data_IF_678360830269
#
_entry.id   IF_678360830269
#
_cell.length_a   1.000
_cell.length_b   1.000
_cell.length_c   1.000
_cell.angle_alpha   90.00
_cell.angle_beta   90.00
_cell.angle_gamma   90.00
#
_symmetry.space_group_name_H-M   'P 1'
#
loop_
_entity.id
_entity.type
_entity.pdbx_description
1 polymer ?
#
# COMPACT_ATOMS: atom_id res chain seq x y z
N UNK A 1 -7.91 5.95 -19.09
CA UNK A 1 -8.08 4.82 -19.22
C UNK A 1 -6.70 3.71 -19.42
N UNK A 2 -5.85 4.87 -20.51
CA UNK A 2 -4.54 4.26 -20.17
C UNK A 2 -3.83 3.90 -19.55
N UNK A 3 -3.62 4.75 -18.56
CA UNK A 3 -2.63 4.50 -17.23
C UNK A 3 -2.88 3.33 -16.81
N UNK A 4 -4.01 3.27 -16.54
CA UNK A 4 -4.41 1.80 -15.42
C UNK A 4 -4.64 0.58 -16.33
N UNK A 5 -4.79 0.57 -17.94
CA UNK A 5 -4.47 -0.87 -18.74
C UNK A 5 -3.04 -0.76 -18.72
N UNK A 6 -1.92 0.08 -19.00
CA UNK A 6 -0.92 0.02 -18.63
C UNK A 6 0.08 -0.77 -17.16
N UNK A 7 -0.33 -0.36 -16.16
CA UNK A 7 -0.48 -0.75 -14.56
C UNK A 7 -0.89 -2.16 -14.27
N UNK A 8 -2.05 -2.11 -15.04
CA UNK A 8 -2.68 -3.90 -14.84
C UNK A 8 -1.93 -4.80 -15.50
N UNK A 9 -1.35 -3.93 -16.96
CA UNK A 9 -0.70 -4.90 -17.79
C UNK A 9 1.11 -5.33 -17.24
N UNK A 10 1.39 -4.71 -16.91
CA UNK A 10 2.42 -4.13 -15.91
C UNK A 10 2.37 -5.18 -14.46
N UNK A 11 1.42 -5.39 -14.16
CA UNK A 11 1.41 -6.06 -12.66
C UNK A 11 1.23 -7.03 -13.74
N UNK A 12 0.06 -7.54 -14.32
CA UNK A 12 -0.02 -8.83 -15.05
C UNK A 12 0.69 -10.08 -15.51
N UNK A 13 2.02 -9.18 -16.73
CA UNK A 13 2.60 -9.53 -17.18
C UNK A 13 3.96 -10.02 -15.91
N UNK A 14 4.36 -8.98 -14.82
CA UNK A 14 5.25 -9.14 -13.79
C UNK A 14 4.78 -10.51 -12.95
N UNK A 15 3.73 -11.18 -12.62
CA UNK A 15 2.80 -12.04 -11.78
C UNK A 15 2.77 -13.20 -12.45
N UNK A 16 2.22 -12.82 -13.96
CA UNK A 16 2.64 -14.29 -14.89
C UNK A 16 4.02 -14.80 -15.01
N UNK A 17 5.09 -13.96 -15.09
CA UNK A 17 6.24 -14.85 -15.62
C UNK A 17 6.84 -14.41 -14.43
N UNK A 18 6.08 -14.25 -13.19
CA UNK A 18 7.27 -14.67 -11.75
C UNK A 18 6.54 -16.12 -11.79
N UNK A 19 5.24 -16.28 -12.00
CA UNK A 19 4.83 -17.82 -11.41
C UNK A 19 5.60 -18.62 -12.61
N UNK A 20 5.37 -18.49 -13.97
CA UNK A 20 6.51 -18.73 -14.89
C UNK A 20 7.84 -19.40 -14.14
N UNK A 21 8.98 -18.40 -13.84
CA UNK A 21 9.68 -18.86 -13.38
C UNK A 21 9.75 -19.36 -12.04
N UNK A 22 8.90 -19.62 -11.03
CA UNK A 22 8.54 -20.19 -9.54
C UNK A 22 8.30 -21.89 -10.30
N UNK A 23 7.67 -21.93 -11.24
CA UNK A 23 7.61 -23.36 -11.56
C UNK A 23 8.07 -24.03 -12.28
N UNK A 24 8.46 -23.24 -13.18
CA UNK A 24 8.94 -24.05 -14.58
C UNK A 24 10.47 -23.78 -14.70
N UNK A 25 11.59 -22.67 -13.50
CA UNK A 25 12.48 -22.81 -13.98
C UNK A 25 13.76 -23.17 -13.05
N UNK A 26 14.96 -23.14 -13.37
CA UNK A 26 15.71 -23.34 -12.11
C UNK A 26 15.77 -22.58 -10.94
N UNK A 27 15.23 -22.78 -9.90
CA UNK A 27 15.67 -21.64 -8.43
C UNK A 27 16.81 -21.59 -7.87
N UNK A 28 17.66 -22.38 -8.36
CA UNK A 28 19.03 -22.49 -7.43
C UNK A 28 20.01 -21.51 -9.14
N UNK A 29 19.62 -20.84 -10.11
CA UNK A 29 20.23 -19.85 -10.69
C UNK A 29 19.63 -18.81 -10.03
N UNK A 30 21.38 -18.13 -10.40
CA UNK A 30 21.14 -16.63 -9.67
C UNK A 30 20.18 -15.76 -10.43
N UNK A 31 19.88 -15.89 -11.86
CA UNK A 31 19.25 -15.06 -12.40
C UNK A 31 18.07 -14.69 -12.44
N UNK A 32 17.36 -16.26 -11.80
CA UNK A 32 15.87 -16.59 -11.46
C UNK A 32 16.02 -16.02 -10.24
N UNK A 33 16.77 -16.29 -9.30
CA UNK A 33 16.48 -16.03 -7.93
C UNK A 33 16.54 -14.21 -7.81
N UNK A 34 17.25 -12.97 -8.44
CA UNK A 34 17.88 -12.20 -8.94
C UNK A 34 15.93 -11.47 -9.15
N UNK A 35 15.63 -11.98 -10.45
CA UNK A 35 14.61 -11.40 -11.32
C UNK A 35 13.23 -11.62 -10.38
N UNK A 36 13.56 -12.61 -9.57
CA UNK A 36 12.10 -12.78 -8.48
C UNK A 36 12.08 -11.53 -7.39
N UNK A 37 12.97 -11.13 -6.90
CA UNK A 37 13.67 -10.27 -6.20
C UNK A 37 13.34 -8.90 -6.31
N UNK A 38 13.40 -8.91 -8.05
CA UNK A 38 13.13 -7.71 -8.24
C UNK A 38 11.51 -7.29 -8.97
N UNK A 39 11.29 -8.18 -8.91
CA UNK A 39 9.33 -8.40 -9.07
C UNK A 39 9.00 -8.29 -7.70
N UNK A 40 9.16 -8.94 -6.99
CA UNK A 40 8.60 -9.06 -5.69
C UNK A 40 8.93 -7.73 -4.44
N UNK A 41 9.43 -7.15 -4.79
CA UNK A 41 10.41 -6.03 -3.87
C UNK A 41 10.10 -4.77 -4.48
N UNK A 42 10.26 -4.99 -5.82
CA UNK A 42 10.32 -3.35 -6.73
C UNK A 42 9.14 -3.52 -7.72
N UNK A 43 9.01 -4.14 -8.15
CA UNK A 43 7.58 -4.13 -9.27
C UNK A 43 6.79 -4.11 -9.22
N UNK A 44 6.11 -5.25 -8.05
CA UNK A 44 4.55 -5.05 -7.93
C UNK A 44 4.49 -4.46 -6.87
N UNK A 45 5.09 -4.10 -5.61
CA UNK A 45 4.67 -3.55 -4.66
C UNK A 45 4.50 -1.50 -4.88
N UNK A 46 5.23 -1.07 -6.03
CA UNK A 46 5.21 0.10 -6.36
C UNK A 46 4.32 0.13 -6.93
N UNK A 47 3.99 -0.65 -7.62
CA UNK A 47 2.87 -0.57 -8.85
C UNK A 47 1.52 -0.50 -8.33
N UNK A 48 1.26 -1.10 -6.94
CA UNK A 48 0.36 -1.36 -6.51
C UNK A 48 -0.09 -0.22 -5.70
N UNK A 49 1.48 0.45 -4.96
CA UNK A 49 1.01 1.60 -3.76
C UNK A 49 0.87 2.89 -4.97
N UNK A 50 1.90 2.92 -5.90
CA UNK A 50 1.94 4.28 -6.62
C UNK A 50 1.52 4.55 -7.81
N UNK A 51 0.85 3.73 -8.27
CA UNK A 51 -0.40 4.16 -9.71
C UNK A 51 -1.36 4.89 -9.94
N UNK A 52 -1.84 5.16 -8.40
CA UNK A 52 -2.55 6.49 -8.50
C UNK A 52 -2.02 7.72 -8.64
N UNK A 53 -0.57 7.75 -8.39
CA UNK A 53 0.28 8.94 -9.08
C UNK A 53 -0.21 9.58 -10.59
N UNK A 54 -0.62 8.68 -11.47
CA UNK A 54 -1.22 8.44 -12.45
C UNK A 54 -2.88 8.96 -12.98
N UNK A 55 -3.40 8.41 -12.05
CA UNK A 55 -4.78 8.27 -11.94
C UNK A 55 -5.51 9.30 -11.38
N UNK A 56 -5.25 9.93 -10.81
CA UNK A 56 -5.73 11.00 -9.12
C UNK A 56 -5.82 12.08 -10.60
N UNK A 57 -5.10 12.37 -11.23
CA UNK A 57 -5.13 13.91 -12.08
C UNK A 57 -6.35 14.00 -13.21
N UNK A 58 -6.79 12.86 -13.33
CA UNK A 58 -8.16 13.29 -14.74
C UNK A 58 -9.34 13.24 -13.18
N UNK A 59 -9.49 12.84 -12.28
CA UNK A 59 -11.01 12.76 -11.17
C UNK A 59 -11.43 13.82 -10.78
N UNK A 60 -12.51 13.45 -10.72
CA UNK A 60 -13.65 15.40 -10.71
C UNK A 60 -13.56 15.25 -8.91
N UNK A 61 -13.32 13.93 -8.38
CA UNK A 61 -13.54 14.04 -6.47
C UNK A 61 -11.95 13.65 -6.09
N UNK A 62 -10.50 14.26 -6.22
CA UNK A 62 -9.45 13.32 -6.02
C UNK A 62 -9.30 12.99 -4.60
N UNK A 63 -9.68 13.83 -3.52
CA UNK A 63 -9.69 13.13 -2.10
C UNK A 63 -10.35 11.63 -1.73
N UNK A 64 -11.79 11.93 -2.81
CA UNK A 64 -12.59 10.90 -2.35
C UNK A 64 -12.26 9.55 -3.56
N UNK A 65 -11.61 9.25 -4.75
CA UNK A 65 -10.48 8.52 -5.18
C UNK A 65 -9.00 8.04 -4.44
N UNK A 66 -8.47 8.87 -4.01
CA UNK A 66 -7.42 8.72 -3.04
C UNK A 66 -7.68 7.94 -1.85
N UNK A 67 -9.05 8.26 -1.24
CA UNK A 67 -9.19 7.57 -0.08
C UNK A 67 -9.69 6.44 -0.40
N UNK A 68 -10.67 6.08 -1.16
CA UNK A 68 -10.75 4.22 -2.06
C UNK A 68 -9.63 3.46 -2.15
N UNK A 69 -8.74 4.60 -3.11
CA UNK A 69 -7.69 3.81 -3.69
C UNK A 69 -6.25 3.28 -2.23
N UNK A 70 -6.59 4.07 -1.12
CA UNK A 70 -5.87 3.52 0.04
C UNK A 70 -5.92 2.46 0.56
N UNK A 71 -7.38 2.87 0.88
CA UNK A 71 -8.30 1.57 1.40
C UNK A 71 -8.00 0.56 0.87
N UNK A 72 -8.49 0.41 -0.49
CA UNK A 72 -8.13 -1.07 -1.50
C UNK A 72 -6.39 -1.39 -0.69
N UNK A 73 -5.73 -0.76 -0.82
CA UNK A 73 -4.04 -0.86 -1.22
C UNK A 73 -3.78 -1.61 0.44
N UNK A 74 -4.63 -0.65 1.31
CA UNK A 74 -3.80 -1.23 2.86
C UNK A 74 -4.75 -2.19 3.09
N UNK A 75 -6.04 -2.60 3.02
CA UNK A 75 -7.21 -3.81 2.92
C UNK A 75 -5.93 -5.15 2.32
N UNK A 76 -5.69 -5.07 0.74
CA UNK A 76 -5.14 -5.94 0.29
C UNK A 76 -3.40 -6.44 0.92
N UNK A 77 -2.77 -5.20 1.32
CA UNK A 77 -1.36 -5.78 2.39
C UNK A 77 -1.91 -6.54 3.29
N UNK A 78 -3.37 -5.97 4.22
CA UNK A 78 -3.47 -6.65 5.64
C UNK A 78 -3.94 -8.05 5.26
N UNK A 79 -4.41 -8.64 3.64
CA UNK A 79 -4.49 -10.02 3.71
C UNK A 79 -3.68 -10.76 3.46
N UNK A 80 -2.26 -9.83 2.84
CA UNK A 80 -1.33 -11.16 3.04
C UNK A 80 -0.58 -10.76 3.45
N UNK A 81 -0.33 -10.34 4.64
CA UNK A 81 0.11 -10.29 6.29
C UNK A 81 -0.30 -11.27 7.02
N UNK A 82 -1.68 -11.13 6.83
CA UNK A 82 -2.37 -12.55 7.54
C UNK A 82 -2.33 -13.86 7.20
N UNK A 83 -2.15 -13.96 5.28
CA UNK A 83 -1.88 -15.53 4.37
C UNK A 83 -0.69 -15.51 4.95
N UNK A 84 0.25 -14.27 4.73
CA UNK A 84 1.51 -15.23 5.71
C UNK A 84 2.50 -14.98 6.94
N UNK A 85 1.63 -15.08 7.66
CA UNK A 85 2.22 -14.84 9.40
C UNK A 85 0.57 -15.00 10.18
N UNK A 86 0.84 -16.71 10.66
CA UNK A 86 0.05 -16.86 11.65
C UNK A 86 -0.04 -15.73 12.56
N UNK A 87 -1.64 -14.96 12.83
CA UNK A 87 -1.54 -14.60 13.58
C UNK A 87 -1.47 -14.48 15.29
N UNK A 88 -1.13 -15.69 15.38
CA UNK A 88 0.06 -15.98 16.80
C UNK A 88 1.45 -15.63 16.76
N UNK A 89 1.82 -15.45 15.32
CA UNK A 89 3.38 -15.30 15.50
C UNK A 89 3.50 -13.81 15.21
N UNK A 90 2.34 -13.44 15.22
CA UNK A 90 2.44 -11.42 14.29
C UNK A 90 2.92 -10.87 15.35
N UNK A 91 3.45 -10.76 16.40
CA UNK A 91 3.35 -10.09 18.15
C UNK A 91 2.78 -9.10 17.86
N UNK A 92 3.42 -8.07 18.57
CA UNK A 92 2.78 -6.63 19.26
C UNK A 92 2.72 -6.20 17.65
N UNK A 93 3.91 -6.01 17.24
CA UNK A 93 3.94 -4.85 16.41
C UNK A 93 3.09 -4.85 14.81
N UNK A 94 2.87 -6.36 14.47
CA UNK A 94 2.26 -6.93 13.73
C UNK A 94 0.49 -6.60 14.12
N UNK A 95 -0.20 -7.31 15.07
CA UNK A 95 -1.40 -6.89 15.96
C UNK A 95 -1.91 -5.35 15.53
N UNK A 96 -0.70 -4.20 16.02
CA UNK A 96 -1.13 -3.04 16.29
C UNK A 96 -1.12 -2.37 14.45
N UNK A 97 0.09 -2.83 13.81
CA UNK A 97 -0.15 -2.32 12.24
C UNK A 97 -1.60 -2.75 11.62
N UNK A 98 -1.78 -4.02 11.96
CA UNK A 98 -3.23 -4.64 11.52
C UNK A 98 -4.49 -4.07 11.90
N UNK A 99 -4.54 -3.77 13.55
CA UNK A 99 -5.67 -2.92 14.23
C UNK A 99 -5.30 -1.37 13.63
N UNK A 100 -4.56 -0.57 13.42
CA UNK A 100 -3.97 0.71 13.17
C UNK A 100 -4.35 0.88 11.66
N UNK A 101 -4.14 0.25 10.64
CA UNK A 101 -4.71 -0.43 9.68
C UNK A 101 -6.33 -0.03 9.35
N UNK A 102 -7.41 -0.85 9.88
CA UNK A 102 -8.48 -0.73 10.08
C UNK A 102 -8.69 0.69 10.35
N UNK A 103 -8.36 1.26 11.42
CA UNK A 103 -8.87 2.06 12.12
C UNK A 103 -8.64 3.42 10.77
N UNK A 104 -7.32 3.25 9.87
CA UNK A 104 -6.94 4.16 9.06
C UNK A 104 -8.11 4.06 8.16
N UNK A 105 -8.60 2.87 7.43
CA UNK A 105 -9.64 2.80 6.51
C UNK A 105 -10.67 2.81 6.80
N UNK A 106 -11.42 2.63 8.12
CA UNK A 106 -12.31 3.09 8.63
C UNK A 106 -12.39 5.17 8.33
N UNK A 107 -11.11 5.28 8.73
CA UNK A 107 -11.27 6.95 8.76
C UNK A 107 -11.36 7.22 7.41
N UNK A 108 -10.76 6.97 6.45
CA UNK A 108 -10.58 7.58 4.88
C UNK A 108 -12.39 6.59 4.08
N UNK A 109 -13.07 5.70 5.02
CA UNK A 109 -13.89 6.24 4.30
C UNK A 109 -15.49 7.16 5.07
N UNK A 110 -15.21 7.90 5.84
CA UNK A 110 -15.71 8.80 6.37
C UNK A 110 -15.31 10.31 6.00
N UNK A 111 -16.62 11.21 6.17
CA UNK A 111 -15.62 12.54 5.94
C UNK A 111 -14.78 12.74 7.38
N UNK A 112 -14.11 12.40 8.41
CA UNK A 112 -13.55 12.93 9.42
C UNK A 112 -12.31 13.39 8.79
N UNK A 113 -11.35 12.88 7.74
CA UNK A 113 -10.51 12.90 7.58
C UNK A 113 -10.51 14.85 6.85
N UNK A 114 -11.63 14.81 6.35
CA UNK A 114 -12.20 16.24 5.83
C UNK A 114 -11.86 17.51 6.58
N UNK A 115 -12.25 17.44 7.65
CA UNK A 115 -12.19 18.18 9.11
C UNK A 115 -10.40 18.90 9.21
N UNK A 116 -10.31 19.73 9.75
CA UNK A 116 -9.16 20.41 10.13
C UNK A 116 -8.27 19.67 11.37
N UNK A 117 -8.74 19.20 12.24
CA UNK A 117 -8.82 18.35 13.42
C UNK A 117 -8.00 17.03 12.79
N UNK A 118 -9.22 15.99 12.06
CA UNK A 118 -9.40 15.06 11.82
C UNK A 118 -8.01 14.38 10.61
N UNK A 119 -7.81 15.21 10.06
CA UNK A 119 -6.80 15.89 9.27
C UNK A 119 -5.04 15.26 9.78
N UNK A 120 -5.58 16.54 10.91
CA UNK A 120 -3.94 16.14 11.82
C UNK A 120 -3.87 14.75 12.53
N UNK A 121 -4.92 15.12 12.64
CA UNK A 121 -4.97 13.42 13.87
C UNK A 121 -4.50 12.03 12.60
N UNK A 122 -5.43 12.23 11.57
CA UNK A 122 -5.10 11.06 10.60
C UNK A 122 -3.63 11.03 10.42
N UNK A 123 -2.75 12.13 9.93
CA UNK A 123 -1.41 12.30 10.00
C UNK A 123 -0.83 11.62 10.32
N UNK A 124 -0.82 11.89 11.79
CA UNK A 124 -0.49 11.41 12.87
C UNK A 124 -0.12 9.90 12.65
N UNK A 125 -1.40 9.23 12.72
CA UNK A 125 -1.97 7.55 12.44
C UNK A 125 -1.17 6.88 11.50
N UNK A 126 -1.20 7.78 10.50
CA UNK A 126 -0.78 7.28 9.10
C UNK A 126 1.41 6.92 9.87
N UNK A 127 1.44 8.19 10.61
CA UNK A 127 2.94 8.26 10.70
C UNK A 127 3.31 7.19 11.55
N UNK A 128 2.46 7.14 12.46
CA UNK A 128 2.31 6.03 13.52
C UNK A 128 2.00 4.60 12.76
N UNK A 129 1.23 4.34 11.66
CA UNK A 129 1.48 3.06 10.81
C UNK A 129 2.81 2.92 10.22
N UNK A 130 3.07 4.29 9.37
CA UNK A 130 4.31 3.69 9.17
C UNK A 130 5.68 2.80 10.47
N UNK A 131 5.75 3.40 11.66
CA UNK A 131 6.39 3.02 12.22
C UNK A 131 6.07 1.29 12.77
N UNK A 132 4.92 1.31 12.82
CA UNK A 132 4.19 -0.52 12.80
C UNK A 132 4.55 -1.27 11.65
N UNK A 133 4.72 -0.54 10.42
CA UNK A 133 4.95 -1.37 9.27
C UNK A 133 6.07 -1.42 9.37
N UNK A 134 7.13 -0.80 9.46
CA UNK A 134 8.47 -1.11 9.74
C UNK A 134 9.02 -1.93 11.07
N UNK A 135 8.15 -2.07 11.89
CA UNK A 135 8.76 -3.14 12.91
C UNK A 135 7.60 -4.57 12.67
N UNK A 136 6.80 -4.72 11.75
CA UNK A 136 5.96 -5.59 11.35
C UNK A 136 7.15 -6.10 10.24
N UNK A 137 7.54 -5.31 9.48
CA UNK A 137 8.85 -6.04 8.75
C UNK A 137 10.17 -6.49 9.60
N UNK A 138 10.97 -6.34 10.46
CA UNK A 138 11.62 -6.68 11.47
C UNK A 138 11.51 -7.71 12.12
N UNK A 139 10.13 -7.76 12.20
CA UNK A 139 9.73 -8.99 13.56
C UNK A 139 9.07 -10.32 12.97
N UNK A 140 8.71 -10.17 11.57
CA UNK A 140 8.07 -11.09 10.78
C UNK A 140 8.92 -11.08 9.36
N UNK A 141 9.82 -10.74 8.92
CA UNK A 141 10.47 -11.00 7.58
C UNK A 141 10.62 -12.45 7.18
N UNK A 142 11.10 -13.61 8.44
CA UNK A 142 11.62 -14.58 8.96
C UNK A 142 10.87 -15.53 8.68
N UNK A 143 9.49 -14.85 8.96
CA UNK A 143 8.09 -15.64 9.37
C UNK A 143 7.17 -16.19 8.13
N UNK A 144 6.99 -17.25 7.93
CA UNK A 144 6.40 -17.72 6.75
C UNK A 144 5.89 -18.75 7.38
N UNK A 145 4.29 -18.75 6.84
CA UNK A 145 3.21 -19.81 6.89
C UNK A 145 3.44 -21.20 7.21
N UNK A 146 3.13 -22.58 7.62
CA UNK A 146 3.94 -23.72 7.65
C UNK A 146 3.61 -24.28 6.00
N UNK A 147 2.49 -23.94 5.89
CA UNK A 147 2.10 -24.41 4.51
C UNK A 147 2.58 -24.48 3.34
N UNK A 148 3.48 -23.44 3.22
CA UNK A 148 4.39 -23.35 2.53
C UNK A 148 5.67 -23.80 2.02
N UNK A 149 6.16 -24.24 3.27
CA UNK A 149 7.33 -25.04 3.64
C UNK A 149 7.74 -26.25 3.20
N UNK A 150 6.06 -26.93 4.02
CA UNK A 150 5.96 -29.04 3.93
C UNK A 150 5.45 -29.01 2.03
N UNK A 151 5.79 -27.83 1.20
CA UNK A 151 5.11 -28.71 0.02
C UNK A 151 6.30 -28.39 -1.01
N UNK A 152 7.12 -28.45 -0.92
CA UNK A 152 8.60 -28.65 -1.54
C UNK A 152 8.80 -27.21 -2.34
N UNK A 153 10.01 -26.65 -3.01
CA UNK A 153 10.73 -25.83 -3.13
C UNK A 153 10.52 -24.72 -3.85
N UNK A 154 9.49 -24.95 -4.86
CA UNK A 154 8.52 -24.04 -5.43
C UNK A 154 7.53 -23.63 -4.63
N UNK A 155 7.02 -24.59 -3.83
CA UNK A 155 6.07 -23.62 -3.09
C UNK A 155 6.45 -22.93 -1.63
N UNK A 156 7.94 -23.03 -1.07
CA UNK A 156 9.21 -22.21 -0.67
C UNK A 156 8.94 -21.18 -1.00
N UNK A 157 9.51 -20.99 -2.46
CA UNK A 157 9.68 -19.54 -2.80
C UNK A 157 8.65 -18.78 -3.49
N UNK A 158 6.74 -19.70 -3.45
CA UNK A 158 5.94 -18.51 -3.78
C UNK A 158 5.70 -18.13 -2.44
N UNK A 159 5.91 -19.00 -1.03
CA UNK A 159 6.11 -17.70 0.06
C UNK A 159 6.91 -16.88 0.30
N UNK A 160 8.24 -16.82 -0.07
CA UNK A 160 9.32 -16.09 -0.18
C UNK A 160 8.98 -14.63 -1.21
N UNK A 161 8.43 -15.32 -1.72
CA UNK A 161 7.71 -13.99 -3.15
C UNK A 161 6.21 -13.04 -2.34
N UNK A 162 5.38 -13.86 -1.84
CA UNK A 162 4.33 -13.18 -0.93
C UNK A 162 4.91 -12.24 -0.17
N UNK A 163 6.14 -13.12 0.83
CA UNK A 163 6.29 -12.43 2.15
C UNK A 163 6.96 -11.34 1.79
N UNK A 164 7.90 -10.96 0.26
CA UNK A 164 8.64 -9.67 0.09
C UNK A 164 7.29 -8.59 -0.66
N UNK A 165 6.46 -9.14 -0.98
CA UNK A 165 5.41 -8.42 -1.67
C UNK A 165 4.60 -7.59 -0.24
N UNK A 166 3.87 -8.70 0.62
CA UNK A 166 3.46 -8.26 1.40
C UNK A 166 4.29 -7.26 2.64
N UNK A 167 5.37 -7.29 2.73
CA UNK A 167 6.28 -6.35 3.81
C UNK A 167 6.71 -5.26 2.91
N UNK A 168 7.28 -5.52 1.95
CA UNK A 168 7.36 -4.25 1.02
C UNK A 168 5.91 -3.49 0.29
N UNK A 169 5.06 -3.98 0.16
CA UNK A 169 3.71 -3.27 0.34
C UNK A 169 3.08 -2.75 1.37
N UNK A 170 3.31 -3.25 2.54
CA UNK A 170 2.98 -2.46 3.89
C UNK A 170 3.92 -1.52 3.83
N UNK A 171 4.92 -1.40 3.55
CA UNK A 171 6.17 -0.31 4.13
C UNK A 171 5.34 0.80 2.92
N UNK A 172 5.50 0.85 1.52
CA UNK A 172 5.31 1.42 0.47
C UNK A 172 3.79 1.59 0.48
N UNK A 173 2.37 0.94 1.03
CA UNK A 173 1.47 1.91 1.63
C UNK A 173 1.10 2.62 2.69
N UNK A 174 2.24 2.18 3.60
CA UNK A 174 2.31 3.78 4.50
C UNK A 174 3.34 4.91 4.10
N UNK A 175 3.86 4.44 2.92
CA UNK A 175 4.67 5.59 2.57
C UNK A 175 3.67 6.54 1.59
N UNK A 176 3.27 5.65 0.93
CA UNK A 176 2.01 6.28 -0.27
C UNK A 176 1.52 6.90 0.51
N UNK A 177 0.94 6.83 1.36
CA UNK A 177 -0.32 7.41 2.71
C UNK A 177 0.37 8.77 3.20
N UNK A 178 1.57 9.09 3.68
CA UNK A 178 2.32 10.51 3.61
C UNK A 178 2.18 10.98 2.73
N UNK A 179 2.93 10.83 1.20
CA UNK A 179 3.02 11.78 0.12
C UNK A 179 1.82 12.34 -0.38
N UNK A 180 0.30 11.31 -0.35
CA UNK A 180 -1.14 11.89 -0.92
C UNK A 180 -1.40 13.60 0.46
N UNK A 181 -1.01 12.87 1.85
CA UNK A 181 -1.30 13.52 2.76
C UNK A 181 -0.80 14.82 2.60
N UNK A 182 0.48 14.84 2.24
CA UNK A 182 0.98 16.57 1.86
C UNK A 182 0.60 16.91 0.67
N UNK A 183 0.33 16.35 -0.16
CA UNK A 183 -0.39 16.36 -1.44
C UNK A 183 -1.66 17.61 -1.14
N UNK A 184 -2.54 16.76 -0.29
CA UNK A 184 -3.82 16.92 0.07
C UNK A 184 -4.19 18.26 1.00
N UNK A 185 -3.19 18.36 2.00
CA UNK A 185 -2.74 19.13 2.69
C UNK A 185 -2.41 21.06 1.96
N UNK A 186 -1.40 20.89 0.54
CA UNK A 186 -1.46 21.88 -0.07
C UNK A 186 -2.85 22.07 -1.07
N UNK A 187 -3.72 21.23 -1.55
CA UNK A 187 -4.60 21.20 -1.68
C UNK A 187 -5.84 22.26 -1.02
N UNK A 188 -5.91 21.60 -0.04
CA UNK A 188 -7.01 22.40 1.00
C UNK A 188 -6.57 23.52 0.90
N UNK A 189 -5.02 23.78 1.50
CA UNK A 189 -4.86 25.36 1.31
C UNK A 189 -5.64 26.31 0.46
N UNK A 190 -5.29 25.59 -1.13
CA UNK A 190 -5.43 26.30 -1.69
C UNK A 190 -7.37 26.78 -1.88
N UNK A 191 -7.92 25.78 -1.63
CA UNK A 191 -9.30 25.67 -1.81
C UNK A 191 -9.33 27.00 -0.49
N UNK A 192 -8.99 26.95 0.90
CA UNK A 192 -9.66 27.88 1.77
C UNK A 192 -9.32 29.17 1.16
N UNK A 193 -8.24 29.16 0.40
CA UNK A 193 -7.76 31.12 -0.20
C UNK A 193 -8.40 30.99 -1.19
N UNK A 194 -9.36 30.01 -2.20
CA UNK A 194 -10.21 30.19 -3.24
C UNK A 194 -11.50 30.49 -2.44
N UNK A 195 -11.48 29.80 -1.62
CA UNK A 195 -12.97 30.29 -0.84
C UNK A 195 -13.13 31.81 -0.66
N UNK A 196 -11.82 31.99 0.42
CA UNK A 196 -11.87 33.55 0.70
C UNK A 196 -12.23 34.84 -0.17
N UNK A 197 -10.99 34.21 -1.47
CA UNK A 197 -11.02 35.49 -2.30
C UNK A 197 -12.63 35.19 -3.42
N UNK A 198 -13.58 34.22 -2.91
CA UNK A 198 -15.04 34.40 -4.05
C UNK A 198 -15.85 34.85 -2.78
N UNK A 199 -15.50 34.73 -1.24
CA UNK A 199 -16.39 35.28 -0.52
C UNK A 199 -16.35 36.90 -0.15
N UNK A 200 -14.81 37.47 -0.62
CA UNK A 200 -14.43 38.70 -0.92
C UNK A 200 -15.18 39.57 -1.88
N UNK A 201 -15.26 38.94 -3.01
CA UNK A 201 -15.38 38.82 -4.08
C UNK A 201 -17.45 39.37 -4.55
N UNK A 202 -17.55 38.83 -3.03
CA UNK A 202 -19.13 38.36 -3.15
C UNK A 202 -19.51 39.84 -2.63
N UNK A 203 -18.39 40.03 -1.38
CA UNK A 203 -18.72 41.74 -0.15
C UNK A 203 -18.53 42.48 -1.36
N UNK A 204 -18.24 42.81 -2.29
CA UNK A 204 -17.73 43.94 -3.33
C UNK A 204 -18.16 43.97 -4.24
N UNK A 205 -19.70 43.58 -4.10
CA UNK A 205 -21.13 43.77 -5.16
C UNK A 205 -22.11 43.78 -4.08
#
# INVERSE_FOLDING_TARGET
>A
MDYLRRSAAILGSGLITAYFAIFYLNLSNVWVYIYLKIISFGLIPLTICFSWLYLWRNEPEPFQFLSYYNSITQFLFIILNIVRVPPRRMGFFGLVYILLSIVLIGIYLTDWAKSKIGFFITGGLILLNVVFAFGLVMTTFEQVHPIFIDAGPSMAAVSDFITEISIMGALLTASSQLYWHEILKKRREQEIVERIFAELEAEDI
#
